data_IF_706576495548
#
_entry.id   IF_706576495548
#
_cell.length_a   1.000
_cell.length_b   1.000
_cell.length_c   1.000
_cell.angle_alpha   90.00
_cell.angle_beta   90.00
_cell.angle_gamma   90.00
#
_symmetry.space_group_name_H-M   'P 1'
#
loop_
_entity.id
_entity.type
_entity.pdbx_description
1 polymer ?
#
# COMPACT_ATOMS: atom_id res chain seq x y z
N UNK A 1 16.25 27.88 17.76
CA UNK A 1 15.11 28.56 16.94
C UNK A 1 15.82 29.58 15.98
N UNK A 2 16.02 29.79 15.25
CA UNK A 2 16.91 31.06 14.29
C UNK A 2 15.79 31.08 13.61
N UNK A 3 14.59 31.82 13.46
CA UNK A 3 14.10 32.87 12.42
C UNK A 3 14.47 33.61 11.72
N UNK A 4 15.27 32.67 10.02
CA UNK A 4 15.95 33.67 9.03
C UNK A 4 14.55 34.66 9.03
N UNK A 5 14.60 35.79 8.78
CA UNK A 5 13.88 36.96 8.19
C UNK A 5 14.21 36.50 7.09
N UNK A 6 13.15 36.58 5.98
CA UNK A 6 13.41 36.31 4.47
C UNK A 6 12.30 36.98 4.11
N UNK A 7 12.63 37.93 2.79
CA UNK A 7 11.37 38.58 2.13
C UNK A 7 11.10 38.23 0.35
N UNK A 8 10.15 38.09 0.30
CA UNK A 8 9.51 37.13 -0.69
C UNK A 8 9.75 38.39 -1.69
N UNK A 9 10.45 38.02 -2.85
CA UNK A 9 10.28 38.71 -4.05
C UNK A 9 9.60 38.68 -4.96
N UNK A 10 9.29 37.68 -5.58
CA UNK A 10 8.05 37.14 -6.47
C UNK A 10 7.63 36.13 -6.18
N UNK A 11 6.26 36.13 -6.28
CA UNK A 11 5.28 35.02 -5.50
C UNK A 11 5.15 34.30 -7.34
N UNK A 12 5.45 33.20 -8.07
CA UNK A 12 4.96 33.07 -9.12
C UNK A 12 4.12 31.67 -8.78
N UNK A 13 2.92 31.11 -9.40
CA UNK A 13 2.20 29.86 -9.88
C UNK A 13 3.89 28.09 -9.16
N UNK A 14 4.52 28.63 -10.06
CA UNK A 14 5.71 27.81 -9.38
C UNK A 14 6.53 27.54 -8.58
N UNK A 15 6.17 28.94 -7.45
CA UNK A 15 7.10 28.96 -6.28
C UNK A 15 7.17 29.91 -5.79
N UNK A 16 8.11 30.32 -4.69
CA UNK A 16 8.59 32.18 -3.96
C UNK A 16 9.70 31.92 -4.35
N UNK A 17 10.08 33.14 -5.15
CA UNK A 17 11.25 33.75 -5.17
C UNK A 17 11.74 34.15 -3.70
N UNK A 18 13.32 33.76 -2.81
CA UNK A 18 12.93 34.54 -1.44
C UNK A 18 14.52 35.09 -1.42
N UNK A 19 14.62 36.05 -0.69
CA UNK A 19 15.57 36.88 -0.65
C UNK A 19 16.13 36.75 0.82
N UNK A 20 17.12 36.49 1.43
CA UNK A 20 18.59 36.66 2.53
C UNK A 20 18.89 38.08 2.68
N UNK A 21 18.31 38.89 3.59
CA UNK A 21 18.52 40.46 4.03
C UNK A 21 19.84 40.16 4.71
N UNK A 22 20.23 39.10 5.48
CA UNK A 22 21.45 38.71 6.59
C UNK A 22 22.26 37.53 5.58
N UNK A 23 21.89 37.15 4.13
CA UNK A 23 22.90 36.08 4.03
C UNK A 23 24.62 36.35 4.03
N UNK A 24 25.30 35.49 4.27
CA UNK A 24 26.91 35.44 4.11
C UNK A 24 27.28 35.38 2.67
N UNK A 25 26.89 35.21 1.74
CA UNK A 25 27.52 35.18 0.56
C UNK A 25 27.51 36.75 0.08
N UNK A 26 27.24 37.61 0.21
CA UNK A 26 27.27 39.61 -0.29
C UNK A 26 28.47 40.19 0.34
N UNK A 27 28.33 39.36 1.92
CA UNK A 27 29.84 39.84 2.80
C UNK A 27 30.64 39.24 2.07
N UNK A 28 31.15 38.11 1.68
CA UNK A 28 31.83 36.89 1.26
C UNK A 28 32.93 37.32 -0.11
N UNK A 29 31.77 38.10 -1.12
CA UNK A 29 31.67 38.45 -2.40
C UNK A 29 31.84 39.84 -2.50
N UNK A 30 31.13 40.97 -1.28
CA UNK A 30 32.00 41.99 -1.43
C UNK A 30 33.53 42.32 -0.97
N UNK A 31 34.03 41.25 -0.15
CA UNK A 31 35.35 41.26 0.45
C UNK A 31 36.06 40.76 -0.29
N UNK A 32 35.97 39.68 -1.65
CA UNK A 32 36.65 39.18 -2.69
C UNK A 32 36.70 40.53 -3.59
N UNK A 33 35.89 40.88 -4.24
CA UNK A 33 35.52 42.87 -5.22
C UNK A 33 36.41 43.15 -4.23
N UNK A 34 36.41 43.72 -2.74
CA UNK A 34 37.66 44.57 -2.57
C UNK A 34 38.94 44.35 -3.00
N UNK A 35 39.21 42.84 -2.43
CA UNK A 35 40.64 42.58 -3.37
C UNK A 35 41.19 42.26 -4.91
N UNK A 36 39.89 42.98 -5.46
CA UNK A 36 40.53 42.80 -7.45
C UNK A 36 40.13 44.14 -7.47
N UNK A 37 39.12 45.07 -7.09
CA UNK A 37 39.10 46.35 -7.56
C UNK A 37 38.63 47.82 -6.53
N UNK A 38 39.68 47.59 -5.32
CA UNK A 38 39.29 48.46 -4.28
C UNK A 38 37.57 48.49 -4.22
N UNK A 39 36.84 49.59 -3.85
CA UNK A 39 36.05 50.00 -3.21
C UNK A 39 35.17 49.54 -4.40
N UNK A 40 35.26 49.98 -5.43
CA UNK A 40 34.01 49.70 -6.71
C UNK A 40 34.17 47.96 -7.12
N UNK A 41 34.94 47.57 -6.60
CA UNK A 41 34.74 45.72 -6.59
C UNK A 41 34.11 45.22 -5.61
N UNK A 42 34.25 46.13 -4.43
CA UNK A 42 33.16 45.71 -3.38
C UNK A 42 31.56 45.81 -3.36
N UNK A 43 31.34 47.02 -3.93
CA UNK A 43 30.04 47.12 -4.59
C UNK A 43 29.35 46.23 -5.47
N UNK A 44 30.33 46.35 -7.02
CA UNK A 44 29.85 44.69 -7.73
C UNK A 44 30.09 43.60 -7.21
N UNK A 45 30.52 43.20 -6.11
CA UNK A 45 30.88 41.67 -4.88
C UNK A 45 29.76 41.73 -4.53
N UNK A 46 29.23 43.16 -3.57
CA UNK A 46 27.81 43.06 -2.54
C UNK A 46 26.83 42.92 -3.54
N UNK A 47 26.66 43.37 -4.66
CA UNK A 47 25.37 43.16 -5.85
C UNK A 47 25.41 41.73 -5.96
N UNK A 48 26.12 41.22 -6.55
CA UNK A 48 26.47 39.93 -7.07
C UNK A 48 26.14 38.92 -6.00
N UNK A 49 26.79 38.75 -5.10
CA UNK A 49 25.97 38.20 -3.50
C UNK A 49 24.77 38.38 -3.20
N UNK A 50 24.27 39.57 -2.97
CA UNK A 50 22.80 39.57 -3.20
C UNK A 50 21.93 38.66 -4.23
N UNK A 51 22.22 38.71 -5.34
CA UNK A 51 21.37 37.82 -6.38
C UNK A 51 21.92 36.41 -5.52
N UNK A 52 23.13 35.87 -5.18
CA UNK A 52 23.62 35.02 -4.87
C UNK A 52 22.65 34.39 -3.58
N UNK A 53 21.98 35.19 -2.66
CA UNK A 53 21.34 34.69 -1.57
C UNK A 53 19.81 34.92 -1.65
N UNK A 54 19.46 34.85 -3.29
CA UNK A 54 17.73 34.59 -3.91
C UNK A 54 18.14 33.08 -3.68
N UNK A 55 17.32 32.35 -2.84
CA UNK A 55 16.39 31.16 -3.27
C UNK A 55 15.15 30.79 -3.81
N UNK A 56 14.91 29.99 -5.07
CA UNK A 56 13.68 29.84 -5.34
C UNK A 56 13.13 28.49 -3.83
N UNK A 57 12.16 29.12 -3.54
CA UNK A 57 11.47 27.68 -3.00
C UNK A 57 10.20 27.25 -3.57
N UNK A 58 10.23 25.81 -4.10
CA UNK A 58 9.13 25.44 -5.40
C UNK A 58 7.74 25.73 -4.47
N UNK A 59 6.62 26.03 -5.01
CA UNK A 59 5.56 26.10 -4.27
C UNK A 59 5.21 24.26 -4.20
N UNK A 60 4.80 23.61 -2.81
CA UNK A 60 4.53 22.47 -2.75
C UNK A 60 3.84 22.28 -3.82
N UNK A 61 3.74 20.81 -4.48
CA UNK A 61 2.73 20.47 -5.48
C UNK A 61 1.52 20.42 -4.51
N UNK A 62 0.35 20.67 -5.20
CA UNK A 62 -1.25 20.73 -4.57
C UNK A 62 -1.21 19.29 -4.86
N UNK A 63 -1.46 18.28 -3.94
CA UNK A 63 -1.67 17.06 -3.50
C UNK A 63 -3.22 17.17 -4.60
N UNK A 64 -3.22 16.39 -5.74
CA UNK A 64 -4.27 15.73 -6.11
C UNK A 64 -4.72 14.45 -5.25
N UNK A 65 -5.85 15.06 -5.13
CA UNK A 65 -7.10 13.92 -4.13
C UNK A 65 -7.09 12.87 -4.66
N UNK A 66 -5.66 11.86 -4.37
CA UNK A 66 -5.51 10.62 -4.93
C UNK A 66 -6.61 9.64 -3.65
N UNK A 67 -7.50 9.14 -4.17
CA UNK A 67 -8.54 8.28 -2.82
C UNK A 67 -7.87 7.15 -2.85
N UNK A 68 -6.82 7.59 -1.64
CA UNK A 68 -6.15 6.70 -0.76
C UNK A 68 -6.74 5.01 0.41
N UNK A 69 -7.78 5.92 0.70
CA UNK A 69 -8.56 4.93 0.44
C UNK A 69 -9.44 3.62 -0.10
N UNK A 70 -9.72 3.87 -1.17
CA UNK A 70 -9.54 2.77 -2.54
C UNK A 70 -7.97 1.99 -2.94
N UNK A 71 -7.07 2.80 -2.95
CA UNK A 71 -5.51 2.52 -3.63
C UNK A 71 -5.10 1.95 -2.02
N UNK A 72 -5.02 2.20 -0.95
CA UNK A 72 -4.66 1.13 -0.08
C UNK A 72 -5.80 0.16 0.11
N UNK A 73 -6.64 0.00 -0.16
CA UNK A 73 -8.05 -0.87 0.21
C UNK A 73 -7.14 -2.37 -1.06
N UNK A 74 -7.04 -1.86 -2.15
CA UNK A 74 -6.75 -2.67 -3.77
C UNK A 74 -5.14 -3.02 -3.11
N UNK A 75 -4.08 -2.21 -2.85
CA UNK A 75 -3.04 -2.66 -2.03
C UNK A 75 -2.82 -3.76 -1.15
N UNK A 76 -3.77 -3.61 0.14
CA UNK A 76 -3.96 -4.29 1.19
C UNK A 76 -3.98 -5.85 0.65
N UNK A 77 -5.20 -5.83 -0.20
CA UNK A 77 -5.69 -7.30 -0.82
C UNK A 77 -4.68 -7.88 -1.64
N UNK A 78 -3.84 -7.00 -2.32
CA UNK A 78 -2.98 -7.63 -2.97
C UNK A 78 -1.88 -8.19 -2.19
N UNK A 79 -1.42 -7.22 -1.27
CA UNK A 79 -0.43 -7.99 -0.21
C UNK A 79 -0.64 -9.04 0.71
N UNK A 80 -2.27 -9.08 1.18
CA UNK A 80 -2.20 -10.13 1.45
C UNK A 80 -3.00 -11.41 0.58
N UNK A 81 -3.17 -11.57 -0.25
CA UNK A 81 -2.90 -12.56 -1.33
C UNK A 81 -1.69 -12.97 -1.69
N UNK A 82 -0.57 -12.36 -2.23
CA UNK A 82 0.76 -12.91 -2.09
C UNK A 82 1.58 -13.26 -0.79
N UNK A 83 0.94 -12.80 0.43
CA UNK A 83 1.61 -13.56 1.32
C UNK A 83 0.68 -14.74 2.03
N UNK A 84 -0.04 -14.92 1.35
CA UNK A 84 -1.40 -16.26 1.54
C UNK A 84 -1.97 -15.94 2.89
N UNK A 85 -1.87 -14.45 3.27
CA UNK A 85 -3.00 -14.02 4.14
C UNK A 85 -4.29 -14.16 4.84
N UNK A 86 -5.15 -14.18 3.62
CA UNK A 86 -6.58 -14.99 3.28
C UNK A 86 -6.70 -16.45 4.01
N UNK A 87 -5.58 -17.06 3.83
CA UNK A 87 -5.60 -18.48 4.48
C UNK A 87 -5.20 -18.53 5.77
N UNK A 88 -4.68 -17.28 6.45
CA UNK A 88 -4.14 -17.62 7.81
C UNK A 88 -4.92 -16.98 8.89
N UNK A 89 -4.91 -15.80 8.07
CA UNK A 89 -5.89 -14.11 9.26
C UNK A 89 -7.14 -14.93 9.06
N UNK A 90 -7.90 -14.46 10.14
CA UNK A 90 -9.59 -14.75 10.20
C UNK A 90 -9.99 -13.81 9.39
N UNK A 91 -10.93 -14.11 8.89
CA UNK A 91 -11.81 -12.67 8.26
C UNK A 91 -12.09 -11.36 8.91
N UNK A 92 -12.20 -11.64 10.55
CA UNK A 92 -13.06 -10.76 11.58
C UNK A 92 -11.36 -9.87 11.89
N UNK A 93 -10.71 -10.41 11.62
CA UNK A 93 -8.95 -9.83 12.22
C UNK A 93 -8.96 -8.91 10.68
N UNK A 94 -8.84 -9.30 9.88
CA UNK A 94 -8.76 -9.09 8.53
C UNK A 94 -9.54 -7.61 8.02
N UNK A 95 -10.56 -7.50 8.38
CA UNK A 95 -11.81 -7.11 8.45
C UNK A 95 -11.41 -5.62 10.12
N UNK A 96 -11.15 -6.25 10.81
CA UNK A 96 -10.71 -5.43 11.62
C UNK A 96 -9.20 -4.31 11.10
N UNK A 97 -8.33 -4.90 10.93
CA UNK A 97 -7.20 -4.09 10.35
C UNK A 97 -7.62 -3.27 9.18
N UNK A 98 -8.45 -3.56 7.91
CA UNK A 98 -9.04 -2.50 6.88
C UNK A 98 -9.60 -1.27 7.96
N UNK A 99 -10.86 -1.82 8.48
CA UNK A 99 -11.78 -0.97 9.50
C UNK A 99 -10.41 0.54 10.44
N UNK A 100 -9.66 -0.55 10.91
CA UNK A 100 -8.43 1.01 11.83
C UNK A 100 -8.01 1.76 10.94
N UNK A 101 -7.97 1.57 9.40
CA UNK A 101 -7.59 2.83 8.47
C UNK A 101 -9.01 3.23 7.81
N UNK A 102 -9.03 2.51 7.29
CA UNK A 102 -10.17 3.15 6.26
C UNK A 102 -11.55 3.71 7.09
N UNK A 103 -12.14 3.41 8.15
CA UNK A 103 -12.92 3.49 8.48
C UNK A 103 -14.41 2.51 8.60
N UNK A 104 -14.85 2.43 9.59
CA UNK A 104 -16.12 1.38 9.22
C UNK A 104 -17.04 1.66 8.32
N UNK A 105 -17.77 3.03 8.00
CA UNK A 105 -18.42 3.46 7.08
C UNK A 105 -17.58 3.74 5.99
N UNK A 106 -16.31 3.45 5.46
CA UNK A 106 -16.13 3.08 4.04
C UNK A 106 -15.99 1.69 3.73
N UNK A 107 -15.73 0.80 4.93
CA UNK A 107 -15.50 -0.93 4.88
C UNK A 107 -16.70 -1.06 4.50
N UNK A 108 -17.84 -1.06 5.37
CA UNK A 108 -19.07 -1.57 5.35
C UNK A 108 -19.69 -1.94 4.27
N UNK A 109 -19.99 -0.85 3.41
CA UNK A 109 -20.43 -1.04 1.85
C UNK A 109 -19.81 -1.70 0.73
N UNK A 110 -18.42 -1.95 1.05
CA UNK A 110 -17.45 -1.88 0.30
C UNK A 110 -16.81 -3.22 0.26
N UNK A 111 -17.53 -4.14 1.35
CA UNK A 111 -17.06 -5.34 2.04
C UNK A 111 -17.15 -6.68 0.33
N UNK A 112 -18.54 -6.19 -0.38
CA UNK A 112 -18.56 -7.08 -1.58
C UNK A 112 -17.53 -6.86 -2.95
N UNK A 113 -16.81 -5.65 -2.87
CA UNK A 113 -15.77 -4.86 -3.54
C UNK A 113 -14.39 -5.76 -3.12
N UNK A 114 -14.37 -5.79 -1.60
CA UNK A 114 -13.01 -6.07 -1.10
C UNK A 114 -12.92 -7.77 -1.67
N UNK A 115 -14.57 -8.48 -1.60
CA UNK A 115 -14.45 -9.93 -1.40
C UNK A 115 -13.73 -10.09 -2.90
N UNK A 116 -14.47 -9.24 -3.95
CA UNK A 116 -14.58 -9.67 -5.08
C UNK A 116 -12.49 -9.64 -5.85
N UNK A 117 -12.39 -8.49 -5.37
CA UNK A 117 -10.61 -8.08 -5.30
C UNK A 117 -9.88 -9.40 -4.94
N UNK A 118 -10.50 -9.80 -3.73
CA UNK A 118 -10.12 -11.01 -3.24
C UNK A 118 -9.76 -12.42 -3.89
N UNK A 119 -10.92 -12.69 -4.60
CA UNK A 119 -10.91 -13.73 -5.50
C UNK A 119 -10.30 -13.31 -7.39
N UNK A 120 -9.66 -12.24 -7.33
CA UNK A 120 -9.53 -11.33 -8.84
C UNK A 120 -7.94 -11.53 -8.57
N UNK A 121 -7.14 -11.38 -9.58
CA UNK A 121 -5.78 -11.35 -9.89
C UNK A 121 -5.64 -9.39 -9.97
N UNK A 122 -5.54 -8.90 -9.06
CA UNK A 122 -5.38 -7.52 -8.92
C UNK A 122 -4.14 -7.02 -9.92
N UNK A 123 -4.33 -6.05 -11.11
CA UNK A 123 -3.41 -5.09 -11.00
C UNK A 123 -3.13 -4.12 -10.65
N UNK A 124 -1.99 -3.94 -9.84
CA UNK A 124 -1.94 -2.92 -9.19
C UNK A 124 -0.56 -2.01 -9.62
N UNK A 125 -0.09 -2.44 -10.99
CA UNK A 125 0.83 -1.64 -11.47
C UNK A 125 0.14 0.16 -12.00
N UNK A 126 -1.17 0.06 -12.02
CA UNK A 126 -1.70 1.11 -12.43
C UNK A 126 -2.29 2.36 -11.64
N UNK A 127 -2.19 1.39 -10.12
CA UNK A 127 -2.48 2.19 -9.08
C UNK A 127 -1.28 2.29 -8.50
N UNK A 128 -0.07 1.96 -8.52
CA UNK A 128 1.25 2.37 -7.72
C UNK A 128 1.75 3.02 -8.72
N UNK A 129 1.41 3.30 -9.89
CA UNK A 129 1.95 4.45 -10.86
C UNK A 129 1.42 5.77 -10.81
N UNK A 130 -0.27 5.54 -9.78
CA UNK A 130 -0.97 6.92 -9.78
C UNK A 130 -0.76 7.35 -8.64
N UNK A 131 -0.61 6.31 -7.64
CA UNK A 131 0.17 6.74 -5.97
C UNK A 131 1.15 7.68 -6.50
N UNK A 132 2.49 7.15 -7.23
CA UNK A 132 3.91 7.47 -7.06
C UNK A 132 3.82 8.88 -7.94
N UNK A 133 2.61 8.80 -9.13
CA UNK A 133 2.55 10.44 -9.73
C UNK A 133 1.94 11.23 -9.12
N UNK A 134 0.91 10.97 -8.22
CA UNK A 134 0.11 12.19 -7.09
C UNK A 134 0.42 12.66 -5.44
N UNK A 135 1.22 11.05 -5.08
CA UNK A 135 1.01 11.24 -3.58
C UNK A 135 2.91 11.72 -3.31
N UNK A 136 2.56 12.45 -1.96
CA UNK A 136 3.95 13.13 -1.66
C UNK A 136 4.75 12.32 -1.04
N UNK A 137 5.88 11.92 -1.03
CA UNK A 137 6.92 10.95 -0.53
C UNK A 137 6.46 10.06 0.62
N UNK A 138 5.91 11.20 2.19
CA UNK A 138 5.50 11.05 2.95
C UNK A 138 4.56 10.39 3.39
N UNK A 139 3.13 10.59 2.21
CA UNK A 139 2.06 9.75 2.51
C UNK A 139 2.69 8.39 1.62
N UNK A 140 3.36 8.22 0.30
CA UNK A 140 4.11 6.71 0.40
C UNK A 140 4.57 5.93 1.27
N UNK A 141 5.38 6.54 2.09
CA UNK A 141 6.00 5.91 3.27
C UNK A 141 4.95 5.20 4.04
N UNK A 142 3.96 6.20 4.87
CA UNK A 142 2.97 6.10 5.50
C UNK A 142 1.61 5.00 5.09
N UNK A 143 1.76 5.06 3.90
CA UNK A 143 1.12 3.65 3.07
C UNK A 143 1.81 2.57 3.06
N UNK A 144 3.55 2.72 2.80
CA UNK A 144 3.86 1.56 3.16
C UNK A 144 3.63 0.83 4.47
N UNK A 145 3.71 1.40 5.83
CA UNK A 145 3.64 1.30 7.04
C UNK A 145 2.68 0.51 7.27
N UNK A 146 1.44 1.14 6.74
CA UNK A 146 0.33 0.51 6.86
C UNK A 146 -0.18 -0.72 6.56
N UNK A 147 0.18 -1.11 4.95
CA UNK A 147 0.07 -2.57 4.32
C UNK A 147 1.11 -3.27 5.08
N UNK A 148 2.56 -2.59 6.03
CA UNK A 148 3.22 -3.92 6.30
C UNK A 148 2.80 -4.39 7.69
N UNK A 149 1.36 -3.51 8.51
CA UNK A 149 1.07 -3.54 9.95
C UNK A 149 -0.25 -4.46 9.43
N UNK A 150 -0.66 -4.11 8.27
CA UNK A 150 -1.84 -5.25 7.63
C UNK A 150 -1.58 -6.47 7.37
N UNK A 151 -0.38 -6.81 7.21
CA UNK A 151 -0.02 -8.13 6.74
C UNK A 151 0.60 -9.02 7.87
N UNK A 152 0.82 -7.76 9.01
CA UNK A 152 1.45 -8.18 10.22
C UNK A 152 0.90 -9.58 11.37
N UNK A 153 1.28 -10.87 10.73
CA UNK A 153 0.58 -11.90 11.52
C UNK A 153 1.75 -13.32 11.77
N UNK A 154 1.53 -14.13 12.84
CA UNK A 154 2.50 -14.65 13.21
C UNK A 154 2.39 -15.84 12.16
N UNK A 155 1.57 -16.44 11.70
CA UNK A 155 1.20 -17.53 10.75
C UNK A 155 1.56 -17.23 9.03
N UNK A 156 1.69 -16.00 9.18
CA UNK A 156 2.13 -15.59 7.26
C UNK A 156 3.82 -15.95 7.30
N UNK A 157 4.14 -16.74 6.44
CA UNK A 157 5.67 -16.09 5.94
C UNK A 157 6.27 -15.18 5.87
N UNK A 158 7.15 -15.07 6.99
CA UNK A 158 8.25 -13.57 6.78
C UNK A 158 8.65 -13.49 5.57
N UNK A 159 9.18 -13.87 4.80
CA UNK A 159 9.73 -14.06 3.66
C UNK A 159 9.12 -13.83 2.41
N UNK A 160 7.89 -14.30 2.41
CA UNK A 160 6.87 -13.67 0.98
C UNK A 160 6.27 -11.95 1.46
N UNK A 161 6.08 -12.07 2.59
CA UNK A 161 5.99 -10.87 3.08
C UNK A 161 6.91 -9.87 3.11
N UNK A 162 7.50 -10.09 3.44
CA UNK A 162 9.18 -8.82 2.89
C UNK A 162 8.97 -8.50 1.80
N UNK A 163 9.45 -9.39 0.93
CA UNK A 163 9.09 -9.98 -0.71
C UNK A 163 8.48 -8.96 -1.73
N UNK A 164 7.26 -9.24 -1.43
CA UNK A 164 5.93 -8.27 -1.56
C UNK A 164 5.88 -7.07 -1.66
N UNK A 165 6.23 -6.82 0.00
CA UNK A 165 6.15 -5.21 0.49
C UNK A 165 7.53 -4.26 -0.12
N UNK A 166 8.38 -5.31 -0.64
CA UNK A 166 9.45 -4.74 -1.29
C UNK A 166 9.13 -4.09 -2.66
N UNK A 167 8.50 -5.22 -3.46
CA UNK A 167 7.78 -5.04 -4.71
C UNK A 167 7.26 -3.73 -4.93
N UNK A 168 6.13 -3.49 -3.87
CA UNK A 168 5.23 -2.49 -3.75
C UNK A 168 5.67 -1.75 -3.17
N UNK A 169 7.13 -0.92 -2.56
CA UNK A 169 7.89 -0.23 -2.10
C UNK A 169 8.51 0.46 -3.63
N UNK A 170 9.00 -0.55 -4.24
CA UNK A 170 10.07 -0.24 -5.75
C UNK A 170 8.76 0.52 -6.68
N UNK A 171 7.65 -0.06 -6.32
CA UNK A 171 6.51 0.24 -7.69
C UNK A 171 6.61 1.94 -7.22
N UNK A 172 6.25 2.26 -6.06
CA UNK A 172 5.83 3.66 -5.36
C UNK A 172 7.07 4.61 -5.24
N UNK A 173 8.21 4.54 -5.92
CA UNK A 173 9.09 5.02 -6.17
C UNK A 173 10.14 4.82 -5.02
N UNK A 174 9.82 3.96 -4.24
CA UNK A 174 10.41 3.58 -3.35
C UNK A 174 11.95 2.59 -3.13
N UNK A 175 13.06 2.82 -3.64
CA UNK A 175 14.07 1.72 -3.46
C UNK A 175 14.41 1.44 -2.19
N UNK A 176 13.71 0.64 -1.16
CA UNK A 176 13.90 -0.43 0.03
C UNK A 176 15.34 -1.20 -0.47
N UNK A 177 16.52 -0.31 0.12
CA UNK A 177 17.63 -1.44 0.34
C UNK A 177 17.28 -2.77 0.99
N UNK A 178 17.06 -3.87 -0.05
CA UNK A 178 17.40 -5.14 0.71
C UNK A 178 18.52 -5.39 0.76
N UNK A 179 19.47 -6.51 1.38
CA UNK A 179 20.54 -7.21 0.95
C UNK A 179 20.11 -8.12 -0.02
N UNK A 180 20.78 -7.80 -1.55
CA UNK A 180 20.07 -8.78 -2.44
C UNK A 180 20.32 -10.60 -1.66
N UNK A 181 21.36 -11.27 -1.41
CA UNK A 181 20.78 -12.13 -0.31
C UNK A 181 19.79 -13.07 0.08
N UNK A 182 19.05 -12.31 0.91
CA UNK A 182 17.28 -12.25 1.18
C UNK A 182 16.44 -12.36 0.13
N UNK A 183 16.86 -11.75 -0.98
CA UNK A 183 15.76 -12.17 -2.38
C UNK A 183 16.48 -13.04 -3.00
N UNK A 184 17.08 -13.53 -3.00
CA UNK A 184 17.99 -14.93 -3.85
C UNK A 184 17.40 -16.14 -2.95
N UNK A 185 17.03 -16.13 -1.73
CA UNK A 185 16.85 -17.54 -0.84
C UNK A 185 15.54 -17.02 -0.71
N UNK A 186 14.49 -16.05 -1.13
CA UNK A 186 13.02 -16.59 -1.10
C UNK A 186 12.49 -17.03 -2.72
N UNK A 187 11.91 -18.18 -2.74
CA UNK A 187 11.06 -18.56 -3.90
C UNK A 187 10.08 -17.71 -4.51
N UNK A 188 10.56 -17.31 -6.26
CA UNK A 188 9.09 -16.72 -6.49
C UNK A 188 8.48 -17.27 -5.97
N UNK A 189 6.97 -16.09 -5.83
CA UNK A 189 5.56 -15.68 -5.14
C UNK A 189 4.79 -17.32 -6.27
N UNK A 190 4.48 -17.74 -5.13
CA UNK A 190 3.80 -18.77 -6.50
C UNK A 190 2.76 -18.11 -7.04
N UNK A 191 2.86 -19.08 -8.65
CA UNK A 191 2.08 -18.92 -9.60
C UNK A 191 0.91 -19.62 -9.09
N UNK A 192 -0.40 -18.56 -8.93
CA UNK A 192 -1.57 -19.79 -8.88
C UNK A 192 -1.75 -20.71 -9.81
N UNK A 193 -1.82 -22.08 -9.85
CA UNK A 193 -1.63 -22.65 -11.19
C UNK A 193 -3.07 -23.02 -11.23
N UNK A 194 -3.42 -23.14 -12.64
CA UNK A 194 -4.77 -23.26 -13.19
C UNK A 194 -5.39 -24.50 -12.02
N UNK A 195 -6.38 -24.03 -11.30
CA UNK A 195 -7.25 -25.57 -10.73
C UNK A 195 -8.39 -26.00 -11.53
N UNK A 196 -8.08 -26.82 -11.81
CA UNK A 196 -9.84 -27.69 -12.60
C UNK A 196 -11.27 -26.78 -11.98
N UNK A 197 -12.55 -26.61 -12.53
CA UNK A 197 -13.53 -26.14 -11.80
C UNK A 197 -14.28 -27.26 -10.61
N UNK A 198 -13.71 -28.21 -10.56
CA UNK A 198 -13.80 -29.48 -9.31
C UNK A 198 -12.87 -29.29 -8.13
N UNK A 199 -11.43 -29.10 -8.81
CA UNK A 199 -10.84 -28.82 -7.54
C UNK A 199 -10.49 -27.46 -6.93
N UNK A 200 -11.13 -26.02 -7.40
CA UNK A 200 -11.51 -25.40 -6.81
C UNK A 200 -13.10 -25.41 -5.96
N UNK A 201 -13.85 -26.73 -5.95
CA UNK A 201 -14.83 -26.67 -5.01
C UNK A 201 -14.32 -27.25 -3.63
N UNK A 202 -13.51 -28.56 -3.70
CA UNK A 202 -12.51 -28.90 -2.85
C UNK A 202 -11.88 -27.84 -1.86
N UNK A 203 -11.36 -27.20 -2.37
CA UNK A 203 -10.40 -26.16 -2.21
C UNK A 203 -11.21 -25.17 -1.22
N UNK A 204 -12.65 -24.72 -1.65
CA UNK A 204 -13.49 -23.69 -0.68
C UNK A 204 -14.09 -24.30 0.38
N UNK A 205 -14.30 -25.84 0.31
CA UNK A 205 -14.45 -26.65 1.53
C UNK A 205 -12.92 -26.84 2.20
N UNK A 206 -12.09 -26.37 2.04
CA UNK A 206 -10.86 -26.58 2.66
C UNK A 206 -10.33 -28.48 2.63
N UNK A 207 -10.67 -28.93 1.64
CA UNK A 207 -10.56 -30.21 1.06
C UNK A 207 -9.06 -30.42 0.16
N UNK A 208 -9.20 -31.41 0.33
CA UNK A 208 -8.08 -31.66 -1.19
C UNK A 208 -8.73 -32.67 -2.47
N UNK A 209 -8.10 -32.24 -3.41
CA UNK A 209 -8.68 -33.11 -4.49
C UNK A 209 -9.14 -34.39 -4.72
N UNK A 210 -10.03 -34.95 -4.71
CA UNK A 210 -9.83 -36.33 -4.52
C UNK A 210 -10.83 -36.91 -3.34
N UNK A 211 -10.81 -36.21 -2.38
CA UNK A 211 -11.46 -36.52 -0.80
C UNK A 211 -13.00 -36.98 -0.91
N UNK A 212 -12.68 -38.14 -0.45
CA UNK A 212 -14.11 -38.66 -0.27
C UNK A 212 -15.45 -37.78 0.39
N UNK A 213 -16.59 -38.56 -0.15
CA UNK A 213 -17.53 -37.84 0.80
C UNK A 213 -17.70 -37.62 1.70
N UNK A 214 -17.48 -38.29 2.71
CA UNK A 214 -17.63 -38.23 4.18
C UNK A 214 -16.69 -37.62 4.70
N UNK A 215 -15.27 -37.26 4.19
CA UNK A 215 -14.09 -36.11 4.62
C UNK A 215 -15.01 -34.69 4.11
N UNK A 216 -15.48 -34.47 2.87
CA UNK A 216 -16.13 -33.34 2.52
C UNK A 216 -17.28 -32.84 3.23
N UNK A 217 -17.94 -33.81 3.63
CA UNK A 217 -19.48 -33.94 4.10
C UNK A 217 -18.94 -33.01 6.01
N UNK A 218 -17.90 -33.68 6.56
CA UNK A 218 -17.59 -33.01 8.05
C UNK A 218 -16.80 -31.96 7.68
N UNK A 219 -15.98 -31.81 6.63
CA UNK A 219 -15.43 -30.21 6.33
C UNK A 219 -16.67 -29.38 6.52
N UNK A 220 -17.94 -29.34 5.56
CA UNK A 220 -18.89 -28.63 5.49
C UNK A 220 -19.24 -28.29 6.66
N UNK A 221 -19.85 -29.81 7.45
CA UNK A 221 -20.53 -29.20 9.01
C UNK A 221 -19.62 -28.28 9.60
N UNK A 222 -18.33 -28.27 9.68
CA UNK A 222 -17.59 -27.82 10.37
C UNK A 222 -17.29 -26.25 10.01
N UNK A 223 -17.28 -25.73 8.93
CA UNK A 223 -17.23 -24.97 8.52
C UNK A 223 -18.65 -23.91 8.07
N UNK A 224 -19.97 -24.43 8.18
CA UNK A 224 -21.13 -24.26 8.20
C UNK A 224 -21.30 -23.69 9.96
N UNK A 225 -20.92 -24.07 10.64
CA UNK A 225 -21.24 -24.48 12.22
C UNK A 225 -20.20 -22.85 12.39
N UNK A 226 -18.92 -22.63 12.21
CA UNK A 226 -17.75 -21.51 11.76
C UNK A 226 -18.90 -20.34 11.46
N UNK A 227 -19.51 -20.32 10.65
CA UNK A 227 -19.76 -19.04 9.57
C UNK A 227 -21.63 -19.32 9.50
N UNK A 228 -22.19 -19.57 10.34
CA UNK A 228 -24.31 -19.84 10.64
C UNK A 228 -24.35 -18.30 10.84
N UNK A 229 -24.97 -17.80 10.00
CA UNK A 229 -25.66 -16.73 10.04
C UNK A 229 -25.91 -16.50 11.66
N UNK A 230 -26.73 -17.34 12.31
CA UNK A 230 -27.04 -17.20 13.89
C UNK A 230 -26.08 -17.10 14.84
N UNK A 231 -24.78 -17.33 14.49
CA UNK A 231 -24.03 -17.31 15.39
C UNK A 231 -22.72 -16.22 14.68
N UNK A 232 -22.96 -15.27 13.40
CA UNK A 232 -22.53 -14.08 12.96
C UNK A 232 -23.67 -13.24 12.45
N UNK A 233 -24.54 -13.36 13.05
CA UNK A 233 -25.59 -11.80 12.63
C UNK A 233 -25.35 -10.49 12.39
N UNK A 234 -24.04 -10.02 12.84
CA UNK A 234 -23.50 -9.08 12.57
C UNK A 234 -22.32 -8.79 11.99
N UNK A 235 -21.88 -10.22 11.39
CA UNK A 235 -20.84 -10.02 10.12
C UNK A 235 -21.23 -10.56 8.33
N UNK A 236 -21.50 -9.72 7.70
CA UNK A 236 -22.46 -9.90 6.57
C UNK A 236 -21.30 -10.99 5.58
N UNK A 237 -19.84 -10.66 5.87
CA UNK A 237 -18.95 -11.43 5.87
C UNK A 237 -18.90 -13.31 5.32
N UNK A 238 -19.53 -13.51 7.25
CA UNK A 238 -19.81 -14.80 7.52
C UNK A 238 -21.33 -15.12 6.68
N UNK A 239 -22.08 -14.67 5.96
CA UNK A 239 -23.05 -15.07 5.30
C UNK A 239 -23.02 -14.93 4.31
N UNK A 240 -22.22 -14.48 3.40
CA UNK A 240 -21.22 -15.07 2.04
C UNK A 240 -20.79 -15.94 2.21
N UNK A 241 -19.93 -16.08 2.86
CA UNK A 241 -19.31 -17.68 3.20
C UNK A 241 -19.62 -18.44 3.71
N UNK A 242 -20.84 -18.35 4.40
CA UNK A 242 -21.73 -19.60 4.59
C UNK A 242 -22.07 -20.05 3.07
N UNK A 243 -22.88 -18.71 2.14
CA UNK A 243 -23.37 -19.16 1.18
C UNK A 243 -22.24 -19.76 0.35
N UNK A 244 -21.21 -19.34 0.12
CA UNK A 244 -19.79 -20.46 -0.57
C UNK A 244 -19.71 -21.74 -0.51
N UNK A 245 -19.81 -21.93 1.45
CA UNK A 245 -19.61 -22.92 1.42
C UNK A 245 -20.45 -24.18 1.04
N UNK A 246 -21.67 -23.44 1.10
CA UNK A 246 -22.93 -24.56 0.42
C UNK A 246 -22.91 -24.32 -0.79
N UNK A 247 -22.97 -23.55 -1.69
CA UNK A 247 -22.81 -23.70 -3.24
C UNK A 247 -21.65 -25.17 -3.53
N UNK A 248 -20.45 -24.84 -2.47
CA UNK A 248 -19.31 -25.38 -3.23
C UNK A 248 -19.68 -26.89 -2.61
N UNK A 249 -20.28 -27.33 -1.89
CA UNK A 249 -20.42 -28.46 -1.84
C UNK A 249 -21.91 -29.17 -2.31
N UNK A 250 -22.95 -28.05 -2.65
CA UNK A 250 -23.88 -28.41 -3.74
C UNK A 250 -23.52 -28.97 -5.13
N UNK A 251 -22.37 -27.81 -5.06
CA UNK A 251 -21.55 -28.29 -6.71
C UNK A 251 -20.93 -29.45 -6.21
N UNK A 252 -20.20 -29.83 -5.65
CA UNK A 252 -19.63 -31.15 -5.67
C UNK A 252 -20.25 -32.58 -5.51
N UNK A 253 -21.42 -32.42 -4.94
CA UNK A 253 -22.29 -33.55 -4.80
C UNK A 253 -23.14 -33.74 -6.16
N UNK A 254 -23.01 -32.21 -6.96
CA UNK A 254 -23.95 -32.72 -8.41
C UNK A 254 -23.02 -32.99 -9.11
N UNK A 255 -21.56 -32.86 -9.17
CA UNK A 255 -20.30 -33.16 -10.38
C UNK A 255 -20.03 -34.49 -9.57
N UNK A 256 -20.11 -35.15 -8.51
CA UNK A 256 -20.09 -36.84 -7.94
C UNK A 256 -21.11 -37.26 -7.81
N UNK A 257 -21.93 -37.16 -7.62
CA UNK A 257 -23.13 -38.14 -7.35
C UNK A 257 -23.62 -38.49 -6.18
N UNK A 258 -23.06 -37.65 -5.23
CA UNK A 258 -23.45 -37.82 -3.94
C UNK A 258 -24.90 -36.96 -3.64
N UNK A 259 -25.72 -38.34 -2.77
CA UNK A 259 -26.70 -37.51 -1.81
C UNK A 259 -26.61 -37.35 -0.84
#
# INVERSE_FOLDING_TARGET
MNQQTTIVLLRTDMGKLVWRPLGMNKFISGLVGLGLYDWTGMLIGLLIGSVLDAKFIPKPAAEKEVNLQLHYMMLGVYVLQRCNGFRVIPISEILRRFNMFLGADFVAPRIRMLEDMSRQRIQVEAACKQIEANALPTTRDWLLQQLAGLSDHPGVQQNYRKAVLKQVADRLGRGIPIPEEETRKAPPPPRKPAYSRTDSLYRKLECQPGDDHATVKKAYYRLAKIHHPDRNQHSPMSVVRFREIKEAYEGLCRVKGWK
#
